data_IF_312686519061
#
_entry.id   IF_312686519061
#
_cell.length_a   1.000
_cell.length_b   1.000
_cell.length_c   1.000
_cell.angle_alpha   90.00
_cell.angle_beta   90.00
_cell.angle_gamma   90.00
#
_symmetry.space_group_name_H-M   'P 1'
#
loop_
_entity.id
_entity.type
_entity.pdbx_description
1 polymer ?
#
# COMPACT_ATOMS: atom_id res chain seq x y z
N UNK A 1 41.93 -0.62 -0.90
CA UNK A 1 41.81 -1.67 0.40
C UNK A 1 41.82 -2.67 -0.16
N UNK A 2 41.97 -4.23 0.31
CA UNK A 2 41.57 -5.22 -0.34
C UNK A 2 40.58 -6.07 0.54
N UNK A 3 39.45 -6.15 -0.05
CA UNK A 3 38.25 -6.79 0.72
C UNK A 3 38.15 -8.83 0.55
N UNK A 4 38.19 -9.17 1.23
CA UNK A 4 38.08 -11.08 1.40
C UNK A 4 36.38 -10.96 1.37
N UNK A 5 35.54 -11.63 0.93
CA UNK A 5 34.02 -12.33 0.65
C UNK A 5 34.01 -13.74 1.10
N UNK A 6 35.12 -14.30 1.12
CA UNK A 6 35.32 -15.53 1.05
C UNK A 6 34.77 -16.32 0.10
N UNK A 7 34.29 -15.50 -1.15
CA UNK A 7 34.56 -16.54 -2.48
C UNK A 7 36.11 -16.64 -3.51
N UNK A 8 36.84 -17.23 -2.89
CA UNK A 8 38.00 -17.59 -3.27
C UNK A 8 38.70 -16.88 -3.97
N UNK A 9 38.53 -15.45 -4.33
CA UNK A 9 39.93 -14.08 -4.55
C UNK A 9 39.75 -12.93 -3.60
N UNK A 10 40.45 -12.16 -3.74
CA UNK A 10 40.03 -10.71 -3.23
C UNK A 10 39.79 -9.52 -4.11
N UNK A 11 39.40 -8.78 -3.59
CA UNK A 11 38.38 -7.51 -4.00
C UNK A 11 39.36 -6.46 -3.84
N UNK A 12 40.00 -5.46 -5.02
CA UNK A 12 40.38 -4.60 -4.79
C UNK A 12 39.83 -3.43 -4.98
N UNK A 13 39.13 -2.24 -4.43
CA UNK A 13 38.26 -1.30 -4.20
C UNK A 13 38.81 -0.30 -3.70
N UNK A 14 38.62 0.97 -4.26
CA UNK A 14 38.73 2.17 -3.52
C UNK A 14 37.31 2.32 -2.64
N UNK A 15 37.57 2.20 -1.71
CA UNK A 15 36.35 2.96 -0.73
C UNK A 15 36.64 3.78 -0.20
N UNK A 16 35.77 4.56 -0.10
CA UNK A 16 34.83 5.43 0.35
C UNK A 16 34.93 5.45 2.32
N UNK A 17 35.64 5.87 3.24
CA UNK A 17 35.79 6.58 4.37
C UNK A 17 34.28 6.75 4.76
N UNK A 18 33.49 6.58 5.53
CA UNK A 18 32.57 6.65 6.30
C UNK A 18 32.43 6.33 7.91
N UNK A 19 31.61 7.46 8.57
CA UNK A 19 31.15 6.97 9.96
C UNK A 19 30.00 6.28 10.27
N UNK A 20 30.19 4.99 9.73
CA UNK A 20 29.47 4.13 10.16
C UNK A 20 30.00 2.37 11.01
N UNK A 21 28.88 1.85 11.93
CA UNK A 21 29.33 0.86 12.03
C UNK A 21 29.22 -0.91 11.69
N UNK A 22 28.25 -0.91 10.26
CA UNK A 22 28.89 -1.71 9.33
C UNK A 22 29.45 -1.41 8.35
N UNK A 23 30.51 -1.86 7.51
CA UNK A 23 30.81 -2.12 6.61
C UNK A 23 29.70 -2.18 4.86
N UNK A 24 29.53 -0.99 4.27
CA UNK A 24 28.13 -1.22 3.16
C UNK A 24 29.00 -1.45 1.97
N UNK A 25 28.77 -2.45 0.81
CA UNK A 25 29.10 -2.89 -0.22
C UNK A 25 28.01 -2.04 -1.21
N UNK A 26 28.39 -1.27 -2.23
CA UNK A 26 27.60 -1.05 -3.12
C UNK A 26 26.88 -2.00 -4.56
N UNK A 27 25.93 -1.43 -5.04
CA UNK A 27 25.85 -2.34 -6.63
C UNK A 27 26.53 -1.73 -7.43
N UNK A 28 27.54 -1.09 -7.50
CA UNK A 28 28.46 -0.61 -8.30
C UNK A 28 29.92 -1.86 -8.10
N UNK A 29 30.46 -1.52 -7.00
CA UNK A 29 30.98 -2.75 -6.55
C UNK A 29 30.59 -4.27 -6.88
N UNK A 30 29.51 -4.33 -6.53
CA UNK A 30 28.49 -5.98 -7.14
C UNK A 30 28.75 -6.13 -8.60
N UNK A 31 28.64 -4.97 -9.36
CA UNK A 31 28.48 -5.13 -10.86
C UNK A 31 29.49 -5.49 -11.11
N UNK A 32 31.03 -4.59 -10.82
CA UNK A 32 31.92 -4.36 -11.58
C UNK A 32 32.64 -5.46 -10.98
N UNK A 33 32.53 -6.51 -10.35
CA UNK A 33 33.15 -7.79 -9.73
C UNK A 33 32.02 -9.23 -10.34
N UNK A 34 31.14 -8.57 -10.91
CA UNK A 34 30.12 -9.72 -11.83
C UNK A 34 29.86 -10.62 -9.89
N UNK A 35 29.28 -10.12 -9.18
CA UNK A 35 28.45 -10.35 -7.88
C UNK A 35 27.16 -10.48 -8.21
N UNK A 36 26.73 -11.54 -7.55
CA UNK A 36 24.89 -11.58 -7.85
C UNK A 36 24.53 -12.00 -6.32
N UNK A 37 23.55 -11.15 -5.97
CA UNK A 37 23.06 -11.45 -4.97
C UNK A 37 21.26 -12.30 -4.66
N UNK A 38 21.52 -13.56 -4.51
CA UNK A 38 20.51 -14.06 -4.48
C UNK A 38 19.45 -14.55 -2.80
N UNK A 39 18.69 -13.82 -3.18
CA UNK A 39 17.99 -13.40 -1.79
C UNK A 39 16.70 -14.78 -1.25
N UNK A 40 16.53 -15.19 -2.35
CA UNK A 40 15.83 -16.35 -2.28
C UNK A 40 16.54 -17.18 -1.84
N UNK A 41 17.86 -17.96 -1.88
CA UNK A 41 18.61 -18.45 -1.55
C UNK A 41 19.01 -18.24 -0.56
N UNK A 42 19.17 -17.07 0.08
CA UNK A 42 20.33 -16.14 0.67
C UNK A 42 21.71 -16.42 0.64
N UNK A 43 22.24 -15.89 -0.61
CA UNK A 43 23.88 -16.45 -0.89
C UNK A 43 24.09 -15.28 -1.59
N UNK A 44 25.70 -14.74 -2.03
CA UNK A 44 26.34 -14.00 -2.58
C UNK A 44 27.36 -15.30 -3.49
N UNK A 45 26.78 -14.71 -5.00
CA UNK A 45 27.09 -15.24 -5.68
C UNK A 45 28.27 -14.81 -6.80
N UNK A 46 29.56 -15.56 -7.06
CA UNK A 46 30.58 -14.88 -7.60
C UNK A 46 30.52 -15.44 -9.14
N UNK A 47 29.98 -14.60 -10.33
CA UNK A 47 29.48 -15.59 -11.61
C UNK A 47 31.14 -15.99 -12.26
N UNK A 48 32.32 -15.17 -11.73
CA UNK A 48 33.73 -15.49 -12.70
C UNK A 48 34.35 -16.84 -11.59
N UNK A 49 34.23 -16.70 -10.62
CA UNK A 49 34.80 -18.40 -9.53
C UNK A 49 33.61 -19.42 -9.88
N UNK A 50 32.26 -18.89 -10.08
CA UNK A 50 31.48 -20.21 -9.87
C UNK A 50 31.62 -20.62 -8.58
N UNK A 51 31.64 -19.84 -6.89
CA UNK A 51 31.57 -20.11 -6.22
C UNK A 51 30.31 -18.89 -5.14
N UNK A 52 30.15 -19.27 -4.32
CA UNK A 52 28.81 -18.57 -3.18
C UNK A 52 29.34 -18.95 -2.05
N UNK A 53 28.78 -17.87 -1.20
CA UNK A 53 28.53 -17.73 0.39
C UNK A 53 27.36 -17.74 0.70
N UNK A 54 27.06 -18.28 1.90
CA UNK A 54 25.65 -17.93 2.61
C UNK A 54 26.02 -16.55 2.99
N UNK A 55 24.36 -16.47 2.86
CA UNK A 55 24.55 -14.65 3.89
C UNK A 55 23.17 -14.98 4.64
N UNK A 56 23.51 -13.69 5.95
CA UNK A 56 22.48 -13.89 6.38
C UNK A 56 21.65 -12.69 6.31
N UNK A 57 20.16 -12.42 5.82
CA UNK A 57 19.06 -11.11 5.31
C UNK A 57 19.02 -10.98 7.03
N UNK A 58 19.62 -9.59 7.44
CA UNK A 58 19.58 -8.88 8.77
C UNK A 58 18.77 -7.56 8.20
N UNK A 59 16.76 -7.90 8.96
CA UNK A 59 16.27 -6.93 8.69
C UNK A 59 16.17 -5.96 9.91
N UNK A 60 17.19 -4.81 9.58
CA UNK A 60 17.34 -3.59 10.45
C UNK A 60 16.02 -2.86 10.50
N UNK A 61 14.96 -3.14 11.40
CA UNK A 61 13.99 -2.86 11.85
C UNK A 61 13.37 -0.93 11.59
N UNK A 62 14.80 -0.62 10.42
CA UNK A 62 14.62 1.31 10.32
C UNK A 62 14.38 1.47 9.14
N UNK A 63 14.56 0.05 8.00
CA UNK A 63 14.28 0.53 6.73
C UNK A 63 12.70 0.73 6.16
N UNK A 64 12.49 1.93 5.89
CA UNK A 64 11.79 2.66 5.50
C UNK A 64 10.92 1.52 4.13
N UNK A 65 9.86 1.24 3.89
CA UNK A 65 8.85 0.36 2.57
C UNK A 65 9.28 1.87 1.79
N UNK A 66 9.63 1.22 0.78
CA UNK A 66 9.84 1.55 -0.38
C UNK A 66 10.90 1.40 -0.89
N UNK A 67 11.07 0.81 -2.07
CA UNK A 67 12.10 1.10 -2.95
C UNK A 67 12.44 2.28 -3.63
N UNK A 68 13.30 3.35 -2.81
CA UNK A 68 13.61 4.67 -3.06
C UNK A 68 15.07 4.57 -4.47
N UNK A 69 14.29 4.02 -5.59
CA UNK A 69 15.00 4.14 -6.65
C UNK A 69 15.27 5.59 -7.15
N UNK A 70 16.04 6.59 -6.75
CA UNK A 70 16.49 7.60 -6.95
C UNK A 70 17.81 8.36 -6.80
N UNK A 71 18.75 8.31 -7.36
CA UNK A 71 20.37 8.80 -7.62
C UNK A 71 20.33 10.11 -7.42
N UNK A 72 19.54 10.92 -7.31
CA UNK A 72 19.74 12.11 -7.16
C UNK A 72 18.55 12.65 -6.34
N UNK A 73 19.27 13.55 -5.29
CA UNK A 73 18.70 14.45 -3.99
C UNK A 73 17.72 15.38 -4.63
N UNK A 74 16.63 14.82 -4.06
CA UNK A 74 15.30 15.74 -4.47
C UNK A 74 14.59 16.54 -3.50
N UNK A 75 14.65 17.80 -3.46
CA UNK A 75 14.12 18.47 -2.62
C UNK A 75 13.21 18.13 -1.71
N UNK A 76 12.28 17.09 -2.03
CA UNK A 76 11.27 16.66 -1.42
C UNK A 76 11.36 15.45 -0.72
N UNK A 77 12.50 14.75 -0.51
CA UNK A 77 12.92 13.38 0.37
C UNK A 77 12.52 13.79 1.48
N UNK A 78 12.71 14.90 1.86
CA UNK A 78 12.51 15.72 3.49
C UNK A 78 11.30 15.17 3.66
N UNK A 79 10.52 15.77 2.62
CA UNK A 79 9.22 16.80 3.02
C UNK A 79 8.27 15.24 2.94
N UNK A 80 8.91 14.35 2.07
CA UNK A 80 7.87 13.35 2.27
C UNK A 80 8.32 11.84 3.81
N UNK A 81 9.44 11.80 4.09
CA UNK A 81 9.77 11.86 5.38
C UNK A 81 9.47 11.90 5.94
N UNK A 82 8.58 13.68 6.33
CA UNK A 82 8.42 14.57 7.31
C UNK A 82 6.23 13.93 7.26
N UNK A 83 6.12 13.89 6.25
CA UNK A 83 4.51 13.29 6.01
C UNK A 83 4.36 11.63 5.55
N UNK A 84 4.91 10.89 5.52
CA UNK A 84 4.78 9.68 5.77
C UNK A 84 3.69 9.20 5.89
N UNK A 85 2.87 9.68 6.67
CA UNK A 85 1.33 9.06 7.18
C UNK A 85 0.72 10.14 6.30
N UNK A 86 1.10 10.55 5.20
CA UNK A 86 -0.28 10.74 3.86
C UNK A 86 0.03 10.03 2.85
N UNK A 87 1.48 9.92 2.56
CA UNK A 87 2.05 8.83 1.39
C UNK A 87 1.95 7.66 1.49
N UNK A 88 1.91 6.88 2.56
CA UNK A 88 1.67 5.77 2.64
C UNK A 88 0.16 5.22 2.57
N UNK A 89 -0.27 4.16 1.53
CA UNK A 89 -1.46 3.52 1.01
C UNK A 89 -2.31 2.63 2.69
N UNK A 90 -2.70 3.89 3.57
CA UNK A 90 -2.54 2.77 4.37
C UNK A 90 -4.39 3.16 4.43
N UNK A 91 -5.10 2.52 3.80
CA UNK A 91 -6.35 2.26 3.83
C UNK A 91 -7.16 2.12 5.25
N UNK A 92 -5.96 2.26 6.75
CA UNK A 92 -6.82 2.42 7.80
C UNK A 92 -7.84 4.15 8.19
N UNK A 93 -9.08 3.54 8.74
CA UNK A 93 -9.44 4.56 9.19
C UNK A 93 -8.36 5.62 10.18
N UNK A 94 -8.23 6.67 9.77
CA UNK A 94 -7.45 7.59 10.68
C UNK A 94 -8.66 8.04 11.85
N UNK A 95 -8.71 8.03 12.65
CA UNK A 95 -9.77 8.39 13.82
C UNK A 95 -9.93 10.34 13.76
N UNK A 96 -10.93 10.91 13.10
CA UNK A 96 -11.06 12.13 13.22
C UNK A 96 -10.76 12.99 14.02
N UNK A 97 -9.99 13.91 14.36
CA UNK A 97 -9.43 14.52 15.76
C UNK A 97 -10.46 15.03 16.18
N UNK A 98 -11.70 15.48 15.83
CA UNK A 98 -12.65 16.03 16.52
C UNK A 98 -13.25 15.37 16.89
N UNK A 99 -14.57 15.27 17.77
CA UNK A 99 -15.45 15.13 17.85
C UNK A 99 -17.36 15.14 16.84
N UNK A 100 -16.76 15.98 16.12
CA UNK A 100 -17.84 16.37 15.18
C UNK A 100 -18.07 15.33 14.24
N UNK A 101 -19.49 14.67 14.50
CA UNK A 101 -20.50 13.62 13.69
C UNK A 101 -21.23 14.37 12.80
N UNK A 102 -21.21 14.02 11.38
CA UNK A 102 -22.40 13.79 10.17
C UNK A 102 -23.58 13.54 10.42
N UNK A 103 -24.73 14.11 11.09
CA UNK A 103 -26.30 13.78 10.87
C UNK A 103 -27.12 13.93 9.74
N UNK A 104 -27.43 12.39 9.13
CA UNK A 104 -28.40 12.64 7.86
C UNK A 104 -29.38 12.67 8.32
N UNK A 105 -30.49 13.74 7.95
CA UNK A 105 -31.47 14.05 8.03
C UNK A 105 -32.29 13.31 6.86
N UNK A 106 -33.51 12.36 7.10
CA UNK A 106 -34.13 11.80 6.50
C UNK A 106 -35.85 12.03 7.18
N UNK A 107 -36.51 11.84 5.92
CA UNK A 107 -38.13 11.67 5.94
C UNK A 107 -38.96 10.79 6.07
N UNK A 108 -39.80 10.06 7.15
CA UNK A 108 -40.54 9.06 7.06
C UNK A 108 -39.71 7.62 7.99
N UNK A 109 -40.25 6.76 7.71
CA UNK A 109 -39.90 5.70 7.85
C UNK A 109 -38.61 4.67 7.21
N UNK A 110 -38.04 4.00 7.67
CA UNK A 110 -37.17 3.26 7.32
C UNK A 110 -37.10 2.73 5.61
N UNK A 111 -36.62 2.91 5.10
CA UNK A 111 -36.28 2.30 3.76
C UNK A 111 -35.23 0.95 3.48
N UNK A 112 -36.43 0.00 3.33
CA UNK A 112 -35.33 -1.39 2.74
C UNK A 112 -35.64 -1.95 1.55
N UNK A 113 -34.47 -2.37 0.81
CA UNK A 113 -34.53 -3.30 -0.47
C UNK A 113 -33.90 -4.59 -0.29
N UNK A 114 -34.28 -5.78 -1.28
CA UNK A 114 -33.62 -7.23 -1.10
C UNK A 114 -32.48 -6.75 -1.74
N UNK A 115 -31.81 -7.69 -1.18
CA UNK A 115 -30.32 -7.60 -2.20
C UNK A 115 -30.40 -8.45 -3.50
N UNK A 116 -29.32 -8.36 -4.58
CA UNK A 116 -29.69 -8.60 -5.71
C UNK A 116 -29.04 -9.73 -5.94
N UNK A 117 -29.07 -10.74 -6.80
CA UNK A 117 -28.77 -12.24 -6.80
C UNK A 117 -26.93 -11.56 -7.44
N UNK A 118 -26.16 -11.97 -7.36
CA UNK A 118 -24.91 -12.08 -8.24
C UNK A 118 -24.43 -13.24 -7.86
N UNK A 119 -23.92 -13.20 -9.72
CA UNK A 119 -23.27 -14.10 -10.31
C UNK A 119 -22.13 -14.80 -9.42
N UNK A 120 -21.51 -15.91 -9.28
CA UNK A 120 -20.24 -16.58 -8.64
C UNK A 120 -19.60 -15.50 -8.23
N UNK A 121 -18.75 -15.18 -9.49
CA UNK A 121 -17.51 -14.38 -10.15
C UNK A 121 -17.86 -12.52 -9.14
N UNK A 122 -18.99 -12.26 -9.54
CA UNK A 122 -19.42 -11.17 -9.15
C UNK A 122 -19.40 -11.06 -7.07
N UNK A 123 -20.22 -11.93 -6.89
CA UNK A 123 -20.04 -12.35 -4.82
C UNK A 123 -18.81 -12.33 -4.49
N UNK A 124 -17.65 -13.67 -5.36
CA UNK A 124 -16.45 -13.36 -4.69
C UNK A 124 -15.70 -11.79 -4.67
N UNK A 125 -16.04 -11.44 -5.87
CA UNK A 125 -15.52 -10.11 -5.71
C UNK A 125 -16.06 -9.14 -4.94
N UNK A 126 -17.39 -9.29 -4.72
CA UNK A 126 -18.20 -8.45 -3.52
C UNK A 126 -18.07 -8.33 -1.89
N UNK A 127 -17.60 -9.89 -2.18
CA UNK A 127 -16.86 -10.41 -0.35
C UNK A 127 -15.55 -10.14 -0.37
N UNK A 128 -14.53 -9.91 -0.61
CA UNK A 128 -13.50 -9.81 -0.66
C UNK A 128 -13.22 -8.46 -0.65
N UNK A 129 -13.69 -7.29 -1.27
CA UNK A 129 -13.55 -5.90 -1.29
C UNK A 129 -14.56 -5.26 0.19
N UNK A 130 -15.31 -6.16 0.51
CA UNK A 130 -16.59 -6.02 2.08
C UNK A 130 -15.39 -6.37 3.18
N UNK A 131 -14.55 -7.63 3.10
CA UNK A 131 -13.77 -7.78 3.62
C UNK A 131 -12.04 -6.89 4.36
N UNK A 132 -11.64 -6.56 2.62
CA UNK A 132 -11.40 -5.25 3.19
C UNK A 132 -11.45 -4.14 4.02
N UNK A 133 -12.83 -3.39 3.73
CA UNK A 133 -13.35 -2.22 4.24
C UNK A 133 -13.59 -2.58 5.14
N UNK A 134 -13.83 -3.99 5.83
CA UNK A 134 -14.31 -4.44 7.60
C UNK A 134 -12.83 -4.31 8.11
N UNK A 135 -11.51 -4.89 7.67
CA UNK A 135 -10.01 -4.86 7.79
C UNK A 135 -9.81 -3.16 8.00
N UNK A 136 -10.08 -2.27 7.64
CA UNK A 136 -9.72 -0.64 7.56
C UNK A 136 -10.38 -0.72 8.21
N UNK A 137 -11.16 -0.78 8.94
CA UNK A 137 -12.68 -0.17 9.78
C UNK A 137 -13.42 0.59 9.26
N UNK A 138 -13.72 0.70 7.83
CA UNK A 138 -14.48 1.70 6.64
C UNK A 138 -15.73 1.33 7.67
N UNK A 139 -16.16 0.05 7.05
CA UNK A 139 -17.13 -0.40 7.90
C UNK A 139 -17.66 -1.67 8.78
N UNK A 140 -18.94 -1.46 9.18
CA UNK A 140 -18.84 -2.85 10.56
C UNK A 140 -20.44 -3.37 10.11
N UNK A 141 -20.52 -4.51 10.55
CA UNK A 141 -21.83 -5.49 10.93
C UNK A 141 -22.44 -4.65 11.42
N UNK A 142 -24.10 -4.81 11.10
CA UNK A 142 -25.23 -3.82 12.09
C UNK A 142 -26.41 -4.54 11.71
N UNK A 143 -27.44 -4.05 12.40
CA UNK A 143 -28.70 -4.93 12.34
C UNK A 143 -29.70 -3.48 11.89
N UNK A 144 -29.48 -3.04 10.92
CA UNK A 144 -30.12 -1.69 10.83
C UNK A 144 -31.66 -2.28 9.96
N UNK A 145 -32.79 -1.19 10.49
CA UNK A 145 -33.94 -1.46 9.47
C UNK A 145 -33.88 -0.67 7.87
N UNK A 146 -32.82 -0.34 7.74
CA UNK A 146 -33.02 0.23 6.35
C UNK A 146 -31.48 -0.61 5.92
N UNK A 147 -31.93 -0.77 4.58
CA UNK A 147 -30.95 -1.37 3.42
C UNK A 147 -31.04 -0.88 2.35
N UNK A 148 -30.07 -0.46 1.35
CA UNK A 148 -29.93 -0.64 0.16
C UNK A 148 -29.21 -1.56 -0.92
N UNK A 149 -29.31 -1.98 -1.82
CA UNK A 149 -28.91 -3.21 -2.44
C UNK A 149 -27.48 -2.88 -3.00
N UNK A 150 -26.39 -4.06 -3.37
CA UNK A 150 -25.35 -4.17 -4.21
C UNK A 150 -25.30 -4.05 -5.80
N UNK A 151 -24.50 -2.93 -6.31
CA UNK A 151 -24.93 -3.50 -8.01
C UNK A 151 -23.18 -3.55 -7.76
N UNK A 152 -23.24 -4.33 -8.70
CA UNK A 152 -21.39 -4.45 -9.16
C UNK A 152 -21.28 -4.10 -10.28
N UNK A 153 -20.21 -2.82 -10.41
CA UNK A 153 -19.65 -2.20 -12.24
C UNK A 153 -18.43 -2.67 -12.43
N UNK A 154 -17.69 -2.86 -13.72
CA UNK A 154 -16.27 -3.01 -13.97
C UNK A 154 -15.87 -1.93 -14.30
N UNK A 155 -14.67 -1.89 -13.58
CA UNK A 155 -13.85 -1.10 -13.91
C UNK A 155 -12.97 -0.60 -15.18
N UNK A 156 -12.81 0.28 -15.48
CA UNK A 156 -11.71 -0.07 -16.74
C UNK A 156 -10.47 -1.57 -17.37
N UNK A 157 -10.20 -1.39 -16.47
CA UNK A 157 -8.67 -2.81 -15.86
C UNK A 157 -9.58 -3.96 -16.31
N UNK A 158 -11.17 -4.40 -15.81
CA UNK A 158 -11.72 -4.96 -15.78
C UNK A 158 -12.53 -5.86 -14.41
N UNK A 159 -11.36 -4.92 -13.77
CA UNK A 159 -11.86 -5.44 -12.50
C UNK A 159 -13.40 -4.88 -11.87
N UNK A 160 -14.36 -6.17 -10.81
CA UNK A 160 -15.33 -5.70 -10.51
C UNK A 160 -15.41 -4.85 -9.33
N UNK A 161 -16.57 -3.65 -8.87
CA UNK A 161 -16.35 -2.96 -7.76
C UNK A 161 -17.79 -2.80 -7.52
N UNK A 162 -18.18 -3.07 -6.35
CA UNK A 162 -19.12 -2.85 -5.50
C UNK A 162 -19.56 -1.03 -5.44
N UNK A 163 -20.86 -0.99 -5.48
CA UNK A 163 -21.41 0.25 -5.53
C UNK A 163 -23.00 0.01 -5.01
N UNK A 164 -23.18 0.67 -3.91
CA UNK A 164 -24.37 0.28 -3.45
C UNK A 164 -25.42 1.18 -4.07
N UNK A 165 -27.03 1.11 -4.38
CA UNK A 165 -27.69 2.21 -4.82
C UNK A 165 -28.37 2.65 -3.90
N UNK A 166 -28.21 3.73 -3.76
CA UNK A 166 -28.49 4.68 -2.51
C UNK A 166 -30.09 5.02 -3.02
N UNK A 167 -30.65 5.72 -4.10
CA UNK A 167 -31.33 5.99 -5.19
C UNK A 167 -32.73 6.22 -4.26
N UNK A 168 -33.13 4.84 -3.23
CA UNK A 168 -34.23 4.87 -2.60
C UNK A 168 -34.09 6.02 -1.11
N UNK A 169 -32.53 5.30 -0.79
CA UNK A 169 -32.36 6.47 0.67
C UNK A 169 -32.25 7.93 0.24
N UNK A 170 -31.94 8.39 -0.95
CA UNK A 170 -31.63 9.54 -1.17
C UNK A 170 -33.28 10.50 -1.30
N UNK A 171 -34.04 9.56 -2.01
CA UNK A 171 -35.39 10.80 -2.15
C UNK A 171 -35.96 10.85 -0.63
N UNK A 172 -35.95 9.93 0.62
CA UNK A 172 -36.06 10.21 1.62
C UNK A 172 -35.19 10.95 2.94
N UNK A 173 -33.52 11.46 2.25
CA UNK A 173 -33.09 12.08 2.54
C UNK A 173 -33.34 13.94 2.45
N UNK A 174 -33.14 14.87 3.27
CA UNK A 174 -33.23 15.89 3.20
C UNK A 174 -32.35 16.60 2.33
N UNK A 175 -31.99 17.12 1.62
CA UNK A 175 -30.85 17.79 0.01
C UNK A 175 -30.42 19.01 1.55
N UNK A 176 -29.16 18.75 1.57
CA UNK A 176 -28.22 19.84 2.12
C UNK A 176 -27.76 20.36 0.34
N UNK A 177 -27.91 21.46 0.69
CA UNK A 177 -27.76 22.89 -0.02
C UNK A 177 -26.60 23.31 -0.03
N UNK A 178 -25.37 22.48 -0.41
CA UNK A 178 -24.02 23.62 -0.20
C UNK A 178 -23.80 23.61 -1.84
N UNK A 179 -23.70 25.01 -2.17
CA UNK A 179 -23.10 25.28 -3.60
C UNK A 179 -21.78 25.04 -3.65
N UNK A 180 -21.15 23.95 -4.53
CA UNK A 180 -19.89 23.57 -4.18
C UNK A 180 -19.59 25.05 -6.02
N UNK A 181 -18.31 25.74 -5.63
CA UNK A 181 -17.72 26.41 -6.73
C UNK A 181 -17.81 25.95 -7.81
N UNK A 182 -18.35 27.15 -9.09
CA UNK A 182 -17.80 26.23 -10.60
C UNK A 182 -16.48 27.02 -10.85
N UNK A 183 -15.69 25.88 -10.96
CA UNK A 183 -14.63 25.66 -11.52
C UNK A 183 -15.09 25.82 -12.94
N UNK A 184 -14.17 26.59 -13.33
CA UNK A 184 -13.97 27.12 -15.27
C UNK A 184 -12.46 27.49 -15.78
#
# INVERSE_FOLDING_TARGET
>A
MFLNLGLRRQYSWNSIPADVSQAIIGADFLSHFNLAVNLRQRKLIDDVTNTSRLCLISTNKKVVSNLSYTKNYQPFQDLLREFEDITMENFSVKKPQHFVTHYIATKGPPVFSKPRRLSPEKLKAAKAEIQLLLNAGICRPSRSPWASPLHMTKKKNGEWRPCGDFRRLNVVTEPFRYPLPHLH
#
